data_IF_557272409773
#
_entry.id   IF_557272409773
#
_cell.length_a   1.000
_cell.length_b   1.000
_cell.length_c   1.000
_cell.angle_alpha   90.00
_cell.angle_beta   90.00
_cell.angle_gamma   90.00
#
_symmetry.space_group_name_H-M   'P 1'
#
loop_
_entity.id
_entity.type
_entity.pdbx_description
1 polymer ?
#
# COMPACT_ATOMS: atom_id res chain seq x y z
N UNK A 1 -11.04 7.04 -24.56
CA UNK A 1 -11.05 6.08 -23.32
C UNK A 1 -10.93 6.66 -22.49
N UNK A 2 -11.99 6.61 -21.69
CA UNK A 2 -12.26 8.42 -20.69
C UNK A 2 -11.42 7.72 -19.35
N UNK A 3 -10.46 8.57 -19.19
CA UNK A 3 -9.18 8.58 -17.87
C UNK A 3 -9.62 8.30 -16.72
N UNK A 4 -10.94 8.16 -16.08
CA UNK A 4 -11.65 7.80 -14.98
C UNK A 4 -12.06 6.43 -14.74
N UNK A 5 -11.91 5.73 -16.11
CA UNK A 5 -12.29 4.50 -16.11
C UNK A 5 -11.14 3.20 -15.73
N UNK A 6 -9.83 3.72 -16.10
CA UNK A 6 -8.53 3.75 -15.78
C UNK A 6 -8.13 3.49 -14.10
N UNK A 7 -8.49 4.48 -13.62
CA UNK A 7 -8.24 4.41 -12.29
C UNK A 7 -9.14 4.05 -11.22
N UNK A 8 -10.42 3.41 -11.71
CA UNK A 8 -11.23 2.62 -11.25
C UNK A 8 -10.89 1.40 -11.50
N UNK A 9 -10.76 1.06 -12.44
CA UNK A 9 -9.57 -0.13 -12.71
C UNK A 9 -8.50 -0.97 -11.86
N UNK A 10 -7.31 -0.01 -11.56
CA UNK A 10 -6.49 0.21 -11.18
C UNK A 10 -6.54 -0.02 -9.20
N UNK A 11 -7.58 1.08 -8.70
CA UNK A 11 -7.95 1.28 -7.19
C UNK A 11 -8.06 0.14 -6.25
N UNK A 12 -8.66 -0.98 -7.27
CA UNK A 12 -8.78 -2.23 -6.28
C UNK A 12 -7.34 -3.06 -6.21
N UNK A 13 -6.38 -3.03 -7.28
CA UNK A 13 -4.91 -3.63 -7.01
C UNK A 13 -4.51 -2.34 -6.15
N UNK A 14 -4.29 -1.47 -6.32
CA UNK A 14 -3.54 -0.64 -5.08
C UNK A 14 -4.04 -1.05 -3.72
N UNK A 15 -5.54 -0.55 -3.28
CA UNK A 15 -6.03 -1.48 -2.34
C UNK A 15 -5.45 -2.47 -1.68
N UNK A 16 -5.42 -3.71 -2.93
CA UNK A 16 -4.46 -4.85 -2.23
C UNK A 16 -3.52 -4.81 -1.94
N UNK A 17 -2.68 -3.88 -2.85
CA UNK A 17 -1.07 -3.79 -2.67
C UNK A 17 -1.16 -2.92 -1.09
N UNK A 18 -2.19 -2.09 -0.63
CA UNK A 18 -2.00 -1.51 0.73
C UNK A 18 -2.08 -2.23 1.76
N UNK A 19 -3.41 -3.74 1.26
CA UNK A 19 -3.37 -4.57 2.62
C UNK A 19 -2.17 -5.70 2.80
N UNK A 20 -1.65 -6.09 1.76
CA UNK A 20 -0.80 -6.36 1.53
C UNK A 20 0.97 -6.37 2.46
N UNK A 21 1.00 -4.77 1.85
CA UNK A 21 1.59 -4.04 2.57
C UNK A 21 1.92 -3.81 3.76
N UNK A 22 0.62 -3.84 4.57
CA UNK A 22 0.25 -3.23 6.30
C UNK A 22 0.44 -4.57 6.78
N UNK A 23 -0.05 -5.58 6.11
CA UNK A 23 -0.08 -7.22 6.83
C UNK A 23 1.48 -7.50 7.06
N UNK A 24 2.43 -7.14 5.63
CA UNK A 24 3.90 -7.25 6.04
C UNK A 24 4.53 -6.69 6.72
N UNK A 25 4.17 -5.34 7.11
CA UNK A 25 4.43 -4.20 8.39
C UNK A 25 3.89 -4.69 9.47
N UNK A 26 2.96 -5.21 9.96
CA UNK A 26 2.04 -6.02 11.03
C UNK A 26 3.66 -7.23 11.27
N UNK A 27 3.58 -8.08 10.65
CA UNK A 27 3.85 -9.42 10.76
C UNK A 27 5.48 -8.39 10.93
N UNK A 28 6.34 -7.89 10.59
CA UNK A 28 7.42 -7.11 11.24
C UNK A 28 7.94 -6.19 12.10
N UNK A 29 6.46 -5.81 12.79
CA UNK A 29 6.15 -5.74 14.11
C UNK A 29 6.55 -6.53 14.77
N UNK A 30 5.82 -7.68 15.08
CA UNK A 30 5.78 -9.01 15.46
C UNK A 30 7.80 -9.18 15.53
N UNK A 31 7.38 -9.36 14.64
CA UNK A 31 9.33 -10.27 14.64
C UNK A 31 10.66 -9.46 14.72
N UNK A 32 10.60 -8.28 14.19
CA UNK A 32 11.83 -6.62 14.27
C UNK A 32 11.16 -5.85 14.31
N UNK A 33 10.71 -4.99 15.48
CA UNK A 33 10.19 -4.29 15.32
C UNK A 33 11.08 -2.64 15.48
N UNK A 34 12.21 -3.06 15.47
CA UNK A 34 13.02 -1.97 15.29
C UNK A 34 13.52 -1.83 13.81
N UNK A 35 12.97 -3.03 12.46
CA UNK A 35 12.98 -2.49 11.18
C UNK A 35 11.51 -1.65 10.57
N UNK A 36 10.56 -1.01 11.36
CA UNK A 36 9.89 -0.93 11.27
C UNK A 36 9.80 0.41 10.52
N UNK A 37 11.09 1.13 10.41
CA UNK A 37 11.23 2.63 9.82
C UNK A 37 11.94 2.16 8.09
N UNK A 38 12.29 1.15 7.97
CA UNK A 38 12.36 0.43 6.12
C UNK A 38 10.76 0.15 5.72
N UNK A 39 10.36 -0.72 6.32
CA UNK A 39 8.84 -0.78 5.97
C UNK A 39 7.62 0.19 5.71
N UNK A 40 7.88 1.52 6.93
CA UNK A 40 7.28 2.59 6.64
C UNK A 40 7.23 3.56 5.41
N UNK A 41 8.19 3.26 4.30
CA UNK A 41 8.12 4.39 3.10
C UNK A 41 7.45 3.36 2.10
N UNK A 42 7.09 2.34 2.40
CA UNK A 42 6.50 0.98 1.21
C UNK A 42 5.26 1.14 1.78
N UNK A 43 4.76 1.22 3.03
CA UNK A 43 2.89 1.13 3.45
C UNK A 43 2.45 2.73 3.00
N UNK A 44 3.03 3.76 2.94
CA UNK A 44 3.23 5.02 2.37
C UNK A 44 2.67 5.35 1.20
N UNK A 45 3.64 4.57 1.08
CA UNK A 45 3.50 4.52 -0.61
C UNK A 45 2.63 3.45 -1.45
N UNK A 46 1.98 2.42 -0.93
CA UNK A 46 0.74 1.20 -0.46
C UNK A 46 -0.33 2.54 -0.37
N UNK A 47 -0.31 3.01 0.71
CA UNK A 47 -1.78 3.99 0.74
C UNK A 47 -1.88 5.10 0.35
N UNK A 48 -0.63 5.97 0.13
CA UNK A 48 -0.81 6.68 -1.64
C UNK A 48 -1.59 6.33 -3.05
N UNK A 49 -0.99 5.50 -2.90
CA UNK A 49 -1.72 4.08 -3.68
C UNK A 49 -3.16 3.93 -4.08
N UNK A 50 -3.97 3.36 -2.77
CA UNK A 50 -4.80 3.19 -2.84
C UNK A 50 -5.59 4.21 -2.52
N UNK A 51 -5.09 5.16 -1.74
CA UNK A 51 -5.90 6.29 -1.91
C UNK A 51 -6.13 7.19 -3.40
N UNK A 52 -5.98 6.59 -4.33
CA UNK A 52 -5.91 7.09 -5.77
C UNK A 52 -4.99 8.62 -5.90
N UNK A 53 -4.02 8.66 -5.28
CA UNK A 53 -3.00 9.79 -4.67
C UNK A 53 -2.01 9.62 -5.28
N UNK A 54 -1.23 8.77 -6.13
CA UNK A 54 -0.50 7.89 -6.88
C UNK A 54 -0.66 7.79 -8.41
#
# INVERSE_FOLDING_TARGET
MNKNEEYQENRGRDTIMFIVSLVGLVALLVFKPEWVWVSFPFVLTALAGAMGRL
#
